data_IF_947999420073
#
_entry.id   IF_947999420073
#
_cell.length_a   1.000
_cell.length_b   1.000
_cell.length_c   1.000
_cell.angle_alpha   90.00
_cell.angle_beta   90.00
_cell.angle_gamma   90.00
#
_symmetry.space_group_name_H-M   'P 1'
#
loop_
_entity.id
_entity.type
_entity.pdbx_description
1 polymer ?
#
# COMPACT_ATOMS: atom_id res chain seq x y z
N UNK A 1 -15.78 -16.29 -0.52
CA UNK A 1 -15.17 -16.41 -2.00
C UNK A 1 -15.44 -17.49 -2.49
N UNK A 2 -15.12 -17.25 -4.49
CA UNK A 2 -14.99 -18.60 -4.92
C UNK A 2 -13.20 -18.32 -5.56
N UNK A 3 -12.80 -19.64 -5.49
CA UNK A 3 -11.50 -19.51 -5.84
C UNK A 3 -11.24 -20.24 -6.74
N UNK A 4 -9.90 -20.46 -7.84
CA UNK A 4 -9.26 -20.78 -8.76
C UNK A 4 -8.95 -22.56 -8.39
N UNK A 5 -9.24 -23.84 -8.49
CA UNK A 5 -8.67 -24.75 -7.71
C UNK A 5 -7.17 -24.70 -8.63
N UNK A 6 -6.96 -24.24 -9.20
CA UNK A 6 -5.50 -24.56 -10.20
C UNK A 6 -4.32 -22.75 -9.88
N UNK A 7 -4.68 -21.80 -9.49
CA UNK A 7 -4.14 -20.78 -8.98
C UNK A 7 -4.54 -20.26 -7.55
N UNK A 8 -5.40 -20.22 -6.78
CA UNK A 8 -5.90 -19.13 -5.96
C UNK A 8 -6.13 -18.23 -6.39
N UNK A 9 -6.22 -17.81 -7.46
CA UNK A 9 -6.99 -16.53 -8.07
C UNK A 9 -8.43 -16.88 -7.68
N UNK A 10 -8.86 -15.29 -7.05
CA UNK A 10 -10.28 -15.22 -6.93
C UNK A 10 -11.30 -15.08 -7.75
N UNK A 11 -12.50 -15.86 -8.45
CA UNK A 11 -13.13 -15.37 -9.41
C UNK A 11 -14.28 -14.40 -9.11
N UNK A 12 -13.91 -13.55 -9.17
CA UNK A 12 -15.04 -12.45 -8.93
C UNK A 12 -16.78 -12.66 -10.56
N UNK A 13 -17.37 -13.64 -10.26
CA UNK A 13 -18.52 -13.39 -10.75
C UNK A 13 -19.20 -12.40 -11.02
N UNK A 14 -19.17 -11.09 -10.31
CA UNK A 14 -19.80 -9.93 -10.39
C UNK A 14 -19.34 -8.78 -11.42
N UNK A 15 -18.32 -9.46 -11.63
CA UNK A 15 -17.23 -8.61 -12.20
C UNK A 15 -17.23 -8.22 -13.74
N UNK A 16 -18.67 -6.81 -14.14
CA UNK A 16 -19.08 -7.06 -15.05
C UNK A 16 -17.88 -5.75 -16.28
N UNK A 17 -17.62 -6.62 -17.49
CA UNK A 17 -16.90 -6.16 -18.39
C UNK A 17 -16.58 -4.70 -18.94
N UNK A 18 -17.61 -4.21 -18.96
CA UNK A 18 -18.29 -2.77 -18.95
C UNK A 18 -17.76 -1.69 -17.96
N UNK A 19 -18.53 -2.44 -16.80
CA UNK A 19 -18.14 -1.66 -15.51
C UNK A 19 -17.53 -2.60 -14.30
N UNK A 20 -16.40 -2.85 -14.36
CA UNK A 20 -15.61 -3.68 -13.47
C UNK A 20 -15.57 -3.39 -12.12
N UNK A 21 -16.48 -3.51 -11.04
CA UNK A 21 -16.71 -3.10 -10.02
C UNK A 21 -17.62 -4.00 -9.08
N UNK A 22 -17.28 -4.01 -7.85
CA UNK A 22 -17.85 -4.65 -7.29
C UNK A 22 -17.77 -4.24 -5.43
N UNK A 23 -18.88 -3.64 -5.20
CA UNK A 23 -19.27 -3.14 -3.71
C UNK A 23 -19.80 -4.19 -2.47
N UNK A 24 -18.93 -4.38 -2.02
CA UNK A 24 -19.70 -5.62 -0.44
C UNK A 24 -19.06 -5.16 0.60
N UNK A 25 -20.20 -5.17 1.24
CA UNK A 25 -20.48 -5.34 3.18
C UNK A 25 -20.15 -6.54 3.67
N UNK A 26 -18.93 -7.11 4.23
CA UNK A 26 -18.86 -8.37 4.82
C UNK A 26 -18.99 -8.50 6.11
N UNK A 27 -20.39 -9.19 6.87
CA UNK A 27 -20.73 -9.37 7.91
C UNK A 27 -19.20 -10.64 8.67
N UNK A 28 -18.61 -10.19 9.30
CA UNK A 28 -17.82 -11.74 9.29
C UNK A 28 -18.02 -12.63 10.81
N UNK A 29 -19.09 -11.99 11.68
CA UNK A 29 -19.84 -12.86 12.28
C UNK A 29 -20.45 -14.37 12.42
N UNK A 30 -21.10 -13.78 10.58
CA UNK A 30 -22.24 -14.41 9.69
C UNK A 30 -21.07 -15.90 9.20
N UNK A 31 -19.98 -15.71 9.39
CA UNK A 31 -19.22 -16.76 8.19
C UNK A 31 -19.04 -18.17 9.86
N UNK A 32 -18.89 -19.12 8.92
CA UNK A 32 -18.44 -20.17 10.10
C UNK A 32 -17.15 -20.41 10.77
N UNK A 33 -16.26 -20.06 9.66
CA UNK A 33 -14.34 -19.70 9.26
C UNK A 33 -14.78 -18.22 9.27
N UNK A 34 -14.10 -17.22 10.43
CA UNK A 34 -13.70 -15.58 9.97
C UNK A 34 -12.22 -15.50 9.51
N UNK A 35 -11.93 -16.51 8.57
CA UNK A 35 -10.79 -16.82 7.77
C UNK A 35 -11.11 -16.33 5.95
N UNK A 36 -10.48 -15.16 5.78
CA UNK A 36 -10.44 -15.45 3.93
C UNK A 36 -9.09 -16.01 3.97
N UNK A 37 -8.98 -17.22 2.96
CA UNK A 37 -8.00 -18.03 2.56
C UNK A 37 -7.27 -16.97 1.79
N UNK A 38 -5.55 -17.62 1.51
CA UNK A 38 -4.79 -16.76 0.45
C UNK A 38 -5.29 -16.84 -0.44
N UNK A 39 -5.44 -15.86 -0.94
CA UNK A 39 -5.77 -15.56 -2.81
C UNK A 39 -4.93 -14.45 -2.95
N UNK A 40 -5.73 -14.00 -4.40
CA UNK A 40 -4.82 -12.87 -5.04
C UNK A 40 -5.75 -12.60 -6.27
N UNK A 41 -5.84 -11.57 -7.21
CA UNK A 41 -6.98 -11.08 -8.16
C UNK A 41 -6.38 -10.02 -8.55
N UNK A 42 -7.04 -9.56 -9.86
CA UNK A 42 -6.32 -8.38 -10.66
C UNK A 42 -7.02 -7.10 -10.28
N UNK A 43 -8.35 -7.23 -9.84
CA UNK A 43 -8.65 -5.89 -9.00
C UNK A 43 -7.49 -4.99 -8.00
N UNK A 44 -7.95 -4.21 -7.50
CA UNK A 44 -7.80 -3.40 -6.45
C UNK A 44 -8.76 -3.20 -5.45
N UNK A 45 -7.89 -3.71 -4.21
CA UNK A 45 -8.90 -3.24 -3.04
C UNK A 45 -9.05 -1.68 -2.30
N UNK A 46 -9.89 -0.99 -2.12
CA UNK A 46 -10.14 -0.36 -1.03
C UNK A 46 -11.44 -0.67 0.19
N UNK A 47 -10.69 -0.48 0.95
CA UNK A 47 -11.52 -1.12 2.64
C UNK A 47 -11.79 -0.39 3.83
N UNK A 48 -12.77 -0.44 4.36
CA UNK A 48 -12.76 0.41 5.55
C UNK A 48 -13.34 -0.52 6.37
N UNK A 49 -12.95 -0.21 8.33
CA UNK A 49 -13.13 -1.45 8.89
C UNK A 49 -13.81 -0.68 9.73
N UNK A 50 -15.47 -0.86 9.36
CA UNK A 50 -16.85 0.11 10.27
C UNK A 50 -16.75 -0.40 11.49
N UNK A 51 -16.78 -1.98 12.19
CA UNK A 51 -16.56 -2.48 13.37
C UNK A 51 -15.77 -3.08 13.59
N UNK A 52 -15.32 -3.47 14.87
CA UNK A 52 -14.59 -5.18 15.09
C UNK A 52 -13.03 -4.73 14.61
N UNK A 53 -12.05 -5.57 14.28
CA UNK A 53 -10.75 -5.63 13.58
C UNK A 53 -10.57 -6.90 12.72
N UNK A 54 -9.84 -6.48 11.71
CA UNK A 54 -9.64 -7.26 10.66
C UNK A 54 -8.14 -7.23 10.78
N UNK A 55 -7.57 -8.34 10.42
CA UNK A 55 -5.98 -8.93 10.26
C UNK A 55 -5.68 -9.07 8.52
N UNK A 56 -4.80 -8.21 8.13
CA UNK A 56 -4.86 -8.38 6.49
C UNK A 56 -3.35 -9.06 6.60
N UNK A 57 -2.74 -10.18 5.86
CA UNK A 57 -1.61 -11.03 5.99
C UNK A 57 -1.03 -10.73 4.53
N UNK A 58 -0.09 -10.27 3.60
CA UNK A 58 0.57 -10.74 2.63
C UNK A 58 2.11 -11.43 2.76
N UNK A 59 2.50 -12.04 1.61
CA UNK A 59 3.92 -12.50 2.08
C UNK A 59 5.05 -11.61 2.37
N UNK A 60 5.01 -10.13 2.49
CA UNK A 60 5.47 -9.29 3.03
C UNK A 60 5.13 -8.67 4.42
N UNK A 61 3.97 -8.88 4.91
CA UNK A 61 3.67 -8.36 6.40
C UNK A 61 2.42 -8.53 6.61
N UNK A 62 2.04 -8.29 7.76
CA UNK A 62 0.95 -8.93 8.86
C UNK A 62 0.42 -7.10 9.03
N UNK A 63 -0.87 -6.62 8.83
CA UNK A 63 -1.61 -5.37 9.26
C UNK A 63 -2.68 -5.46 10.48
N UNK A 64 -3.00 -5.00 11.50
CA UNK A 64 -4.43 -5.04 12.01
C UNK A 64 -4.79 -3.87 11.68
N UNK A 65 -6.72 -4.13 11.56
CA UNK A 65 -7.33 -2.69 11.16
C UNK A 65 -8.45 -2.76 12.14
N UNK A 66 -8.38 -1.97 13.22
CA UNK A 66 -9.09 -1.78 14.36
C UNK A 66 -10.60 -0.91 13.18
N UNK A 67 -11.44 -0.50 13.74
CA UNK A 67 -12.92 -0.06 13.51
C UNK A 67 -12.10 1.68 13.50
N UNK A 68 -12.44 2.60 12.18
CA UNK A 68 -11.98 3.50 12.03
C UNK A 68 -11.17 3.56 10.63
N UNK A 69 -10.58 2.18 10.80
CA UNK A 69 -9.32 2.50 9.94
C UNK A 69 -9.42 1.85 8.58
N UNK A 70 -8.69 1.70 7.37
CA UNK A 70 -8.89 1.07 6.18
C UNK A 70 -7.23 1.16 5.46
N UNK A 71 -7.45 0.59 4.04
CA UNK A 71 -6.29 0.97 2.92
C UNK A 71 -7.17 0.31 2.21
N UNK A 72 -5.87 0.41 0.92
CA UNK A 72 -5.54 0.10 -0.21
C UNK A 72 -4.43 -1.04 -0.36
N UNK A 73 -5.34 -2.07 -0.76
CA UNK A 73 -4.29 -3.37 -1.38
C UNK A 73 -4.38 -3.98 -2.74
N UNK A 74 -3.29 -3.44 -3.60
CA UNK A 74 -3.12 -3.81 -4.66
C UNK A 74 -3.10 -4.54 -5.54
N UNK A 75 -3.41 -4.70 -6.93
CA UNK A 75 -3.47 -5.79 -7.80
C UNK A 75 -2.57 -6.69 -7.64
N UNK A 76 -2.86 -7.69 -8.11
CA UNK A 76 -2.27 -9.34 -7.91
C UNK A 76 -1.46 -9.14 -6.89
N UNK A 77 -1.52 -8.63 -5.84
CA UNK A 77 -0.93 -8.84 -4.43
C UNK A 77 -1.62 -10.33 -3.54
N UNK A 78 -0.58 -11.47 -3.28
CA UNK A 78 -1.27 -12.58 -2.20
C UNK A 78 -1.74 -12.43 -0.99
N UNK A 79 -2.62 -12.39 -0.51
CA UNK A 79 -3.34 -11.86 0.71
C UNK A 79 -4.30 -12.87 1.49
N UNK A 80 -4.22 -12.64 2.80
CA UNK A 80 -5.68 -13.42 3.37
C UNK A 80 -6.30 -12.26 4.39
N UNK A 81 -7.09 -12.38 4.86
CA UNK A 81 -7.82 -11.43 5.76
C UNK A 81 -7.92 -12.59 6.61
N UNK A 82 -8.54 -12.49 8.31
CA UNK A 82 -8.51 -12.90 9.35
C UNK A 82 -9.10 -12.12 10.57
N UNK A 83 -10.67 -12.55 11.06
CA UNK A 83 -11.15 -11.89 12.21
C UNK A 83 -10.43 -12.58 13.78
N UNK A 84 -10.41 -11.58 14.64
CA UNK A 84 -10.08 -12.58 16.05
C UNK A 84 -11.49 -13.27 16.03
N UNK A 85 -10.71 -14.57 17.02
CA UNK A 85 -11.89 -15.28 17.34
C UNK A 85 -13.25 -14.92 18.25
N UNK A 86 -12.81 -13.89 19.40
CA UNK A 86 -13.44 -13.01 19.99
C UNK A 86 -14.90 -12.37 19.44
N UNK A 87 -14.50 -12.58 17.85
CA UNK A 87 -16.25 -12.11 17.30
C UNK A 87 -16.62 -10.79 17.95
N UNK A 88 -15.89 -9.38 17.62
CA UNK A 88 -16.07 -8.30 18.18
C UNK A 88 -17.28 -7.40 17.21
N UNK A 89 -17.89 -8.29 16.25
CA UNK A 89 -19.07 -7.50 15.36
C UNK A 89 -18.41 -7.36 14.18
N UNK A 90 -17.20 -7.99 13.41
CA UNK A 90 -16.60 -7.08 12.42
C UNK A 90 -17.13 -7.02 11.03
N UNK A 91 -17.23 -5.91 10.72
CA UNK A 91 -17.46 -5.37 9.33
C UNK A 91 -17.07 -4.18 8.61
N UNK A 92 -16.20 -4.93 7.52
CA UNK A 92 -15.60 -4.72 6.62
C UNK A 92 -16.74 -3.77 5.75
N UNK A 93 -16.68 -2.94 5.03
CA UNK A 93 -16.57 -1.92 3.40
C UNK A 93 -15.39 -2.37 2.69
N UNK A 94 -15.88 -3.11 1.41
CA UNK A 94 -14.79 -3.45 0.49
C UNK A 94 -15.23 -3.00 -0.98
N UNK A 95 -14.49 -2.18 -1.73
CA UNK A 95 -14.59 -2.15 -3.13
C UNK A 95 -13.59 -2.57 -3.90
N UNK A 96 -13.81 -3.73 -4.70
CA UNK A 96 -12.99 -4.50 -5.73
C UNK A 96 -13.57 -3.76 -6.94
N UNK A 97 -12.16 -3.40 -7.72
CA UNK A 97 -12.23 -2.42 -9.47
C UNK A 97 -10.96 -2.66 -9.81
N UNK A 98 -11.09 -3.14 -11.22
CA UNK A 98 -10.11 -2.95 -12.35
C UNK A 98 -9.60 -1.42 -12.43
N UNK A 99 -8.53 -0.86 -11.95
CA UNK A 99 -7.82 0.49 -11.99
C UNK A 99 -7.86 0.87 -13.68
N UNK A 100 -8.45 -0.18 -14.15
CA UNK A 100 -8.80 0.34 -15.97
C UNK A 100 -10.25 1.20 -16.12
N UNK A 101 -11.05 0.91 -15.34
CA UNK A 101 -12.43 1.77 -15.10
C UNK A 101 -11.59 3.60 -14.46
N UNK A 102 -10.67 3.68 -13.82
CA UNK A 102 -10.33 5.27 -13.94
C UNK A 102 -9.84 5.30 -15.15
N UNK A 103 -8.94 4.99 -15.84
CA UNK A 103 -8.34 5.19 -17.11
C UNK A 103 -9.30 5.31 -18.08
N UNK A 104 -10.10 4.37 -17.91
CA UNK A 104 -11.01 4.09 -19.60
C UNK A 104 -10.53 3.41 -20.50
N UNK A 105 -9.44 2.76 -20.40
CA UNK A 105 -8.55 1.81 -21.43
C UNK A 105 -7.05 1.78 -21.03
N UNK A 106 -6.45 1.09 -21.54
CA UNK A 106 -5.46 0.48 -21.80
C UNK A 106 -4.36 1.91 -22.38
N UNK A 107 -3.51 1.93 -22.38
CA UNK A 107 -2.30 2.46 -22.95
C UNK A 107 -2.81 4.11 -23.60
N UNK A 108 -3.67 4.88 -22.35
CA UNK A 108 -3.34 6.45 -22.31
C UNK A 108 -2.69 6.82 -21.52
N UNK A 109 -3.04 8.01 -21.72
CA UNK A 109 -2.30 9.24 -21.01
C UNK A 109 -2.46 8.94 -19.36
N UNK A 110 -3.60 8.68 -19.23
CA UNK A 110 -3.89 8.96 -17.55
C UNK A 110 -3.61 7.11 -16.94
N UNK A 111 -3.79 6.10 -17.88
CA UNK A 111 -3.02 4.90 -17.79
C UNK A 111 -1.72 5.08 -17.03
N UNK A 112 -0.61 5.63 -18.34
CA UNK A 112 0.76 5.72 -18.21
C UNK A 112 0.92 6.03 -16.82
N UNK A 113 0.72 7.30 -16.68
CA UNK A 113 0.68 8.49 -15.72
C UNK A 113 0.13 8.08 -14.25
N UNK A 114 -0.71 7.41 -14.14
CA UNK A 114 -1.86 7.13 -12.71
C UNK A 114 -1.82 6.02 -12.07
N UNK A 115 -2.03 5.51 -13.10
CA UNK A 115 -2.37 3.95 -12.79
C UNK A 115 -1.10 3.12 -12.53
N UNK A 116 -0.02 3.08 -14.15
CA UNK A 116 0.91 2.11 -14.21
C UNK A 116 1.83 2.85 -12.60
N UNK A 117 1.99 3.18 -12.30
CA UNK A 117 3.13 3.82 -10.99
C UNK A 117 2.33 3.18 -9.71
N UNK A 118 1.19 3.39 -9.28
CA UNK A 118 0.86 2.23 -8.53
C UNK A 118 0.95 1.33 -8.31
N UNK A 119 0.02 0.74 -9.23
CA UNK A 119 0.15 -0.60 -9.57
C UNK A 119 0.91 -1.51 -9.96
N UNK A 120 1.97 -1.03 -11.04
CA UNK A 120 3.26 -1.72 -11.62
C UNK A 120 4.60 -1.80 -10.87
N UNK A 121 4.65 -0.02 -10.90
CA UNK A 121 6.18 0.48 -10.53
C UNK A 121 6.33 0.58 -9.51
N UNK A 122 5.27 0.82 -7.96
CA UNK A 122 5.63 1.16 -7.05
C UNK A 122 6.48 -0.14 -5.65
N UNK A 123 6.39 -1.43 -6.45
CA UNK A 123 6.37 -2.51 -5.08
C UNK A 123 5.99 -2.05 -4.04
N UNK A 124 4.66 -1.23 -4.03
CA UNK A 124 3.94 -1.60 -2.86
C UNK A 124 2.58 -2.24 -2.79
N UNK A 125 2.72 -3.00 -1.79
CA UNK A 125 1.43 -4.55 -1.80
C UNK A 125 0.06 -3.38 -0.85
N UNK A 126 0.12 -2.78 0.44
CA UNK A 126 -0.57 -2.14 0.78
C UNK A 126 -0.43 -0.71 0.72
N UNK A 127 -1.30 0.21 0.94
CA UNK A 127 -1.18 0.91 1.76
C UNK A 127 -2.37 1.36 3.20
N UNK A 128 -1.74 1.40 4.45
CA UNK A 128 -2.93 1.60 5.43
C UNK A 128 -3.17 2.82 5.77
N UNK A 129 -4.27 3.27 6.02
CA UNK A 129 -4.68 4.56 6.42
C UNK A 129 -5.50 4.79 7.78
N UNK A 130 -4.82 5.52 8.22
CA UNK A 130 -5.00 6.17 9.43
C UNK A 130 -6.01 7.10 10.22
N UNK A 131 -6.87 7.41 10.94
CA UNK A 131 -7.51 8.62 10.89
C UNK A 131 -6.65 9.24 11.79
N UNK A 132 -5.56 9.32 12.66
CA UNK A 132 -4.82 10.52 12.96
C UNK A 132 -3.89 11.42 12.27
N UNK A 133 -3.90 10.88 10.76
CA UNK A 133 -3.48 11.39 9.62
C UNK A 133 -4.14 12.85 8.74
N UNK A 134 -4.69 13.46 8.78
CA UNK A 134 -6.13 14.10 8.46
C UNK A 134 -6.02 14.33 6.95
N UNK A 135 -5.07 14.05 6.03
CA UNK A 135 -5.01 13.33 4.25
C UNK A 135 -5.84 11.68 4.57
N UNK A 136 -5.30 10.96 5.27
CA UNK A 136 -5.67 9.54 5.52
C UNK A 136 -6.97 9.36 6.20
N UNK A 137 -7.32 10.41 6.58
CA UNK A 137 -8.94 10.22 7.43
C UNK A 137 -9.99 10.81 6.33
N UNK A 138 -9.29 11.76 5.62
CA UNK A 138 -10.38 12.50 4.20
C UNK A 138 -10.36 11.13 3.56
N UNK A 139 -9.25 10.63 2.96
CA UNK A 139 -9.75 9.30 2.03
C UNK A 139 -10.43 8.13 2.75
N UNK A 140 -10.45 7.33 4.21
CA UNK A 140 -11.46 6.75 4.96
C UNK A 140 -13.09 7.72 4.39
N UNK A 141 -13.38 8.75 4.90
CA UNK A 141 -14.15 9.11 4.83
C UNK A 141 -14.91 9.06 3.11
N UNK A 142 -14.16 9.21 2.23
CA UNK A 142 -14.50 8.89 1.07
C UNK A 142 -14.61 7.64 0.62
N UNK A 143 -14.31 6.25 1.04
CA UNK A 143 -14.37 5.42 0.86
C UNK A 143 -15.15 4.89 1.62
N UNK A 144 -15.90 5.40 2.59
CA UNK A 144 -17.18 5.29 3.38
C UNK A 144 -18.42 5.22 2.13
N UNK A 145 -18.14 6.87 1.90
CA UNK A 145 -19.23 7.32 1.29
C UNK A 145 -19.48 6.66 0.17
N UNK A 146 -18.86 6.01 -0.54
CA UNK A 146 -18.66 5.19 -2.16
C UNK A 146 -20.15 4.46 -1.79
N UNK A 147 -20.29 4.02 -0.25
CA UNK A 147 -21.29 3.09 -0.17
C UNK A 147 -22.91 3.89 0.07
N UNK A 148 -22.63 4.83 0.11
CA UNK A 148 -23.63 5.78 0.32
C UNK A 148 -24.58 6.14 -1.26
N UNK A 149 -23.71 5.51 -2.06
CA UNK A 149 -24.34 6.05 -3.63
C UNK A 149 -25.46 4.50 -4.04
N UNK A 150 -26.55 5.08 -4.46
CA UNK A 150 -27.31 4.64 -4.72
C UNK A 150 -26.99 3.54 -5.96
N UNK A 151 -26.80 2.43 -6.09
CA UNK A 151 -27.38 1.55 -7.21
C UNK A 151 -27.96 1.96 -7.99
N UNK A 152 -27.94 2.15 -9.60
CA UNK A 152 -29.38 1.97 -10.52
C UNK A 152 -29.73 4.22 -10.76
N UNK A 153 -29.36 4.93 -9.39
CA UNK A 153 -29.78 5.84 -9.44
C UNK A 153 -28.96 6.92 -10.64
N UNK A 154 -30.16 7.53 -11.15
CA UNK A 154 -29.20 8.52 -12.57
C UNK A 154 -27.97 8.90 -12.29
N UNK A 155 -26.48 8.36 -12.97
CA UNK A 155 -24.94 9.36 -13.00
C UNK A 155 -24.99 8.33 -11.84
N UNK A 156 -24.63 7.29 -11.22
CA UNK A 156 -24.25 6.22 -10.41
C UNK A 156 -22.69 5.84 -10.28
N UNK A 157 -22.64 5.54 -12.03
CA UNK A 157 -21.42 5.09 -12.37
C UNK A 157 -20.33 6.14 -12.23
N UNK A 158 -20.68 7.58 -12.75
CA UNK A 158 -20.07 8.91 -13.25
C UNK A 158 -19.84 8.85 -11.54
N UNK A 159 -20.64 9.46 -10.87
CA UNK A 159 -19.96 9.89 -9.49
C UNK A 159 -19.10 8.68 -8.76
N UNK A 160 -19.46 7.43 -9.11
CA UNK A 160 -18.50 6.40 -8.33
C UNK A 160 -17.62 6.47 -8.82
N UNK A 161 -16.95 6.59 -9.99
CA UNK A 161 -15.43 6.33 -10.90
C UNK A 161 -14.94 8.20 -10.64
N UNK A 162 -16.18 9.02 -10.75
CA UNK A 162 -15.20 10.23 -9.67
C UNK A 162 -14.53 9.97 -8.34
N UNK A 163 -15.70 9.38 -7.75
CA UNK A 163 -15.32 9.34 -5.99
C UNK A 163 -13.86 8.35 -6.16
N UNK A 164 -13.81 7.36 -6.72
CA UNK A 164 -12.58 6.42 -6.72
C UNK A 164 -11.75 7.05 -7.43
N UNK A 165 -11.43 8.01 -8.30
CA UNK A 165 -10.90 8.73 -8.92
C UNK A 165 -9.92 9.76 -7.65
N UNK A 166 -10.84 10.09 -7.10
CA UNK A 166 -10.92 11.24 -6.08
C UNK A 166 -9.53 10.22 -4.83
N UNK A 167 -9.91 9.27 -4.87
CA UNK A 167 -9.49 8.22 -3.92
C UNK A 167 -7.51 7.91 -4.41
N UNK A 168 -8.49 7.45 -5.19
CA UNK A 168 -6.83 7.48 -6.44
C UNK A 168 -5.53 8.33 -6.32
N UNK A 169 -5.90 9.90 -6.40
CA UNK A 169 -4.87 10.67 -6.20
C UNK A 169 -4.28 11.38 -5.28
N UNK A 170 -5.40 10.91 -4.22
CA UNK A 170 -4.58 10.88 -2.39
C UNK A 170 -3.79 10.10 -2.05
N UNK A 171 -4.03 8.38 -2.79
CA UNK A 171 -2.92 6.87 -2.77
C UNK A 171 -1.99 7.42 -3.27
N UNK A 172 -1.71 8.43 -4.32
CA UNK A 172 -0.99 8.48 -5.11
C UNK A 172 0.13 9.28 -4.53
N UNK A 173 -0.71 10.31 -3.74
CA UNK A 173 0.72 11.40 -2.76
C UNK A 173 1.02 10.64 -2.00
N UNK A 174 0.36 9.44 -1.20
CA UNK A 174 0.91 8.86 -0.16
C UNK A 174 1.79 8.25 -0.78
N UNK A 175 1.67 7.08 -1.78
CA UNK A 175 2.79 6.50 -2.47
C UNK A 175 3.98 7.40 -3.15
N UNK A 176 3.99 8.18 -3.35
CA UNK A 176 4.83 9.17 -4.14
C UNK A 176 6.11 9.66 -3.45
N UNK A 177 5.09 9.54 -1.43
CA UNK A 177 6.02 10.30 -0.33
C UNK A 177 6.67 9.13 0.00
N UNK A 178 6.39 8.02 0.36
CA UNK A 178 6.92 6.96 0.92
C UNK A 178 7.68 5.85 -0.55
N UNK A 179 7.45 6.07 -1.29
CA UNK A 179 8.66 5.87 -2.37
C UNK A 179 10.25 7.05 -2.58
N UNK A 180 9.67 7.96 -2.42
CA UNK A 180 10.81 9.47 -2.16
C UNK A 180 11.74 9.24 -1.02
N UNK A 181 11.02 8.06 0.50
CA UNK A 181 11.40 7.86 1.51
C UNK A 181 11.83 6.40 1.45
N UNK A 182 11.50 5.67 0.75
CA UNK A 182 12.62 4.29 0.32
C UNK A 182 13.51 4.70 -0.77
N UNK A 183 13.44 5.28 -1.65
CA UNK A 183 14.74 6.07 -2.48
C UNK A 183 15.47 6.52 -1.44
N UNK A 184 15.32 7.66 -0.79
CA UNK A 184 16.46 8.24 0.16
C UNK A 184 17.05 7.38 1.32
N UNK A 185 16.44 6.41 1.83
CA UNK A 185 16.83 5.45 2.78
C UNK A 185 18.13 4.31 1.90
N UNK A 186 17.69 3.65 0.44
CA UNK A 186 18.16 3.04 -0.03
C UNK A 186 19.37 3.87 -0.61
N UNK A 187 19.63 5.13 -0.93
CA UNK A 187 20.70 5.91 -1.26
C UNK A 187 21.65 5.87 -0.41
N UNK A 188 21.02 6.47 0.79
CA UNK A 188 21.76 6.24 2.19
C UNK A 188 22.69 4.98 2.73
N UNK A 189 21.67 3.54 2.31
CA UNK A 189 22.10 2.18 2.74
C UNK A 189 23.48 2.21 2.01
N UNK A 190 23.00 2.10 0.86
CA UNK A 190 24.32 2.32 -0.55
C UNK A 190 25.29 2.98 -0.31
N UNK A 191 25.62 4.99 0.05
CA UNK A 191 26.35 5.04 0.62
C UNK A 191 27.11 4.98 1.90
N UNK A 192 26.30 4.14 2.70
CA UNK A 192 27.23 3.64 4.43
C UNK A 192 27.96 2.10 4.06
N UNK A 193 27.42 1.12 3.33
CA UNK A 193 27.80 0.59 2.85
C UNK A 193 29.27 0.67 1.92
N UNK A 194 29.05 1.22 0.90
CA UNK A 194 29.85 2.43 0.49
C UNK A 194 31.19 2.81 1.64
N UNK A 195 31.25 3.26 2.35
CA UNK A 195 32.10 3.88 3.21
C UNK A 195 32.55 2.65 4.27
N UNK A 196 31.64 1.60 4.40
CA UNK A 196 32.30 0.53 5.40
C UNK A 196 32.93 -0.49 4.43
N UNK A 197 32.71 -0.68 3.52
CA UNK A 197 33.53 -1.01 2.42
C UNK A 197 35.46 -1.04 2.48
N UNK A 198 34.70 0.65 2.10
CA UNK A 198 36.16 1.76 1.58
C UNK A 198 36.96 1.56 3.17
N UNK A 199 36.36 1.32 4.66
CA UNK A 199 37.26 1.09 5.84
C UNK A 199 37.93 -0.29 6.06
N UNK A 200 37.04 -1.05 5.94
CA UNK A 200 37.84 -2.48 5.42
C UNK A 200 38.72 -2.75 4.57
N UNK A 201 38.66 -2.06 3.61
CA UNK A 201 40.07 -2.37 2.13
C UNK A 201 41.40 -1.36 3.28
N UNK A 202 40.97 -0.57 3.65
CA UNK A 202 42.31 0.37 4.07
C UNK A 202 42.26 0.37 5.79
N UNK A 203 41.74 -0.66 6.50
CA UNK A 203 42.08 -0.72 8.17
C UNK A 203 43.25 -0.60 8.54
N UNK A 204 44.29 -0.92 7.71
CA UNK A 204 45.93 -0.52 8.00
C UNK A 204 46.33 0.90 7.70
N UNK A 205 45.45 1.52 7.20
CA UNK A 205 45.83 2.95 6.70
C UNK A 205 45.55 4.01 8.21
N UNK A 206 45.74 5.00 7.76
CA UNK A 206 45.41 6.36 8.67
C UNK A 206 43.93 6.80 7.32
N UNK A 207 42.41 6.44 8.54
CA UNK A 207 41.61 6.97 7.22
C UNK A 207 40.93 8.30 7.84
N UNK A 208 40.96 9.30 7.21
CA UNK A 208 40.48 10.65 7.13
C UNK A 208 38.54 10.87 6.67
N UNK A 209 37.89 11.49 7.62
CA UNK A 209 36.21 11.84 7.49
C UNK A 209 36.49 12.51 6.00
N UNK A 210 37.67 12.95 6.20
CA UNK A 210 37.10 13.75 3.93
C UNK A 210 37.18 12.78 2.98
N UNK A 211 38.27 11.48 3.32
CA UNK A 211 38.25 10.72 1.96
C UNK A 211 36.93 9.81 1.89
N UNK A 212 36.19 9.28 3.24
CA UNK A 212 35.13 8.80 3.24
C UNK A 212 33.77 9.79 2.71
N UNK A 213 33.53 10.86 3.41
CA UNK A 213 32.86 11.89 2.81
C UNK A 213 32.75 11.76 1.14
N UNK A 214 34.10 11.76 0.52
CA UNK A 214 34.44 11.98 -0.97
C UNK A 214 34.32 11.17 -1.54
N UNK A 215 34.49 10.23 -1.12
CA UNK A 215 34.28 8.57 -1.51
C UNK A 215 33.23 8.32 -1.71
N UNK A 216 31.95 8.67 -0.53
CA UNK A 216 30.55 8.72 -0.60
C UNK A 216 29.56 9.98 -1.39
N UNK A 217 30.22 10.35 -1.85
CA UNK A 217 30.21 11.81 -2.91
C UNK A 217 29.17 12.96 -1.80
N UNK A 218 29.43 12.61 -0.40
CA UNK A 218 28.65 13.31 0.43
C UNK A 218 29.52 14.82 1.41
N UNK A 219 29.08 15.33 1.94
CA UNK A 219 29.05 16.30 3.13
C UNK A 219 29.70 15.66 4.26
N UNK A 220 30.87 16.16 5.08
CA UNK A 220 31.55 15.95 6.40
C UNK A 220 29.95 15.08 7.26
N UNK A 221 29.10 16.71 7.44
CA UNK A 221 28.38 16.99 8.42
C UNK A 221 27.64 15.62 7.92
N UNK A 222 27.00 15.19 6.60
CA UNK A 222 26.32 14.22 6.36
C UNK A 222 27.33 12.91 6.53
N UNK A 223 28.43 12.74 6.48
CA UNK A 223 28.85 11.13 7.07
C UNK A 223 28.80 11.31 8.74
N UNK A 224 29.30 12.22 9.34
CA UNK A 224 29.14 12.06 10.83
C UNK A 224 27.42 11.70 10.78
N UNK A 225 26.29 12.36 10.66
CA UNK A 225 25.12 11.96 10.33
C UNK A 225 24.90 10.67 10.53
N UNK A 226 25.15 10.36 8.74
CA UNK A 226 24.98 8.54 8.98
C UNK A 226 25.54 7.43 9.74
N UNK A 227 26.99 8.24 10.37
CA UNK A 227 27.39 6.82 11.32
C UNK A 227 26.26 6.95 12.45
N UNK A 228 26.08 7.93 13.24
CA UNK A 228 25.63 8.10 14.29
C UNK A 228 24.13 7.32 13.91
N UNK A 229 23.53 7.61 13.55
CA UNK A 229 22.17 7.33 13.17
C UNK A 229 22.32 6.21 12.75
N UNK A 230 23.25 5.15 11.94
CA UNK A 230 23.21 3.56 11.75
C UNK A 230 23.99 3.02 12.39
N UNK A 231 25.05 3.49 12.55
CA UNK A 231 26.10 2.89 13.68
C UNK A 231 26.24 3.35 15.13
N UNK A 232 25.34 4.17 15.60
CA UNK A 232 25.40 4.39 17.56
C UNK A 232 26.88 5.43 17.47
N UNK A 233 27.97 5.55 16.54
CA UNK A 233 29.06 5.69 16.81
C UNK A 233 29.39 7.39 15.48
N UNK A 234 31.06 7.54 16.08
CA UNK A 234 31.11 8.29 14.80
C UNK A 234 32.47 7.52 13.44
N UNK A 235 32.34 8.31 12.42
CA UNK A 235 33.82 7.80 11.87
C UNK A 235 34.85 7.78 12.38
N UNK A 236 35.21 8.04 13.05
CA UNK A 236 36.54 8.30 13.96
C UNK A 236 36.75 7.14 15.02
N UNK A 237 35.76 6.72 15.40
CA UNK A 237 35.68 5.31 16.58
C UNK A 237 35.74 4.05 15.44
#
# INVERSE_FOLDING_TARGET
IELSSESNEELLPDFFVDFPYIATCAEFDEYIDPVVPWHWHQAVELFYIKSGRLEYTTPNGKWTFPAGTGGFLNSNVLHSSRVNPNRDGTVQLLHLFDPELLSGGLSNRIEERYIRPLTEQSGIEMICLFPEEPRQEALLHKICAGFELEEGSWGYEIRLRQQLTDIWLGLLEIAGSATEEMNRNKDTDEKMKAMMCYIQEHYAETISVNQLSEMAHISKRVCFRLFREKLHMSPLE
#
